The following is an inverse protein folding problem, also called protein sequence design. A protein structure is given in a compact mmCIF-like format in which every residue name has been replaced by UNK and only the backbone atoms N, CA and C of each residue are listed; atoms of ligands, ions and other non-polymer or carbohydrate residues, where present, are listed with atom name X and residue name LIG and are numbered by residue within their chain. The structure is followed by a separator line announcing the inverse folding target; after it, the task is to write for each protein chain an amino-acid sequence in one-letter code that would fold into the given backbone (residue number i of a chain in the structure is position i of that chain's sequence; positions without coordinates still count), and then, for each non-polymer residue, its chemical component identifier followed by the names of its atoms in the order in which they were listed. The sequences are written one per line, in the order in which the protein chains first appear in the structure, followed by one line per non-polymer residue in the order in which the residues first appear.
data_IF_612236586069
#
_entry.id   IF_612236586069
#
_cell.length_a   1.000
_cell.length_b   1.000
_cell.length_c   1.000
_cell.angle_alpha   90.00
_cell.angle_beta   90.00
_cell.angle_gamma   90.00
#
_symmetry.space_group_name_H-M   'P 1'
#
loop_
_entity.id
_entity.type
_entity.pdbx_description
1 polymer ?
#
# COMPACT_ATOMS: atom_id res chain seq x y z
N UNK A 1 -7.64 -10.28 12.81
CA UNK A 1 -7.53 -10.89 11.46
C UNK A 1 -6.23 -10.58 11.13
N UNK A 2 -5.36 -11.44 10.48
CA UNK A 2 -4.26 -10.74 9.80
C UNK A 2 -4.96 -10.96 8.53
N UNK A 3 -5.19 -9.68 7.86
CA UNK A 3 -5.19 -9.91 5.96
C UNK A 3 -4.19 -9.30 5.19
N UNK A 4 -3.05 -9.41 5.06
CA UNK A 4 -2.25 -9.00 4.26
C UNK A 4 -2.04 -10.51 2.93
N UNK A 5 -2.52 -10.22 2.20
CA UNK A 5 -2.62 -11.01 1.00
C UNK A 5 -1.36 -11.10 0.16
N UNK A 6 -0.46 -11.40 -0.02
CA UNK A 6 0.76 -11.14 -0.89
C UNK A 6 0.70 -12.31 -1.75
N UNK A 7 0.38 -12.08 -2.98
CA UNK A 7 0.56 -13.13 -4.58
C UNK A 7 1.65 -13.13 -5.50
N UNK A 8 2.97 -14.13 -5.00
CA UNK A 8 4.29 -14.48 -5.44
C UNK A 8 3.78 -14.48 -7.30
N UNK A 9 3.99 -13.09 -7.92
CA UNK A 9 4.21 -13.66 -9.40
C UNK A 9 5.22 -12.47 -9.92
N UNK A 10 6.11 -13.16 -11.31
CA UNK A 10 7.04 -13.16 -11.93
C UNK A 10 8.21 -13.11 -11.01
N UNK A 11 8.16 -13.65 -9.68
CA UNK A 11 9.38 -13.63 -8.82
C UNK A 11 9.19 -12.83 -7.82
N UNK A 12 8.61 -11.46 -7.62
CA UNK A 12 8.15 -10.57 -6.99
C UNK A 12 6.59 -10.47 -6.19
N UNK A 13 6.72 -9.74 -5.11
CA UNK A 13 5.44 -10.14 -4.01
C UNK A 13 4.66 -9.11 -4.55
N UNK A 14 3.11 -9.91 -5.40
CA UNK A 14 2.37 -8.55 -5.89
C UNK A 14 1.27 -8.56 -4.48
N UNK A 15 0.73 -7.55 -4.02
CA UNK A 15 -0.13 -6.95 -2.94
C UNK A 15 -1.59 -7.09 -3.47
N UNK A 16 -1.89 -8.27 -3.45
CA UNK A 16 -3.54 -8.34 -3.66
C UNK A 16 -4.29 -7.14 -3.02
N UNK A 17 -4.49 -7.67 -1.56
CA UNK A 17 -4.99 -7.25 -0.67
C UNK A 17 -4.16 -6.76 0.97
N UNK A 18 -4.31 -5.59 1.56
CA UNK A 18 -3.88 -5.70 2.68
C UNK A 18 -4.91 -4.61 3.56
N UNK A 19 -5.24 -5.05 5.06
CA UNK A 19 -5.72 -4.61 6.27
C UNK A 19 -5.18 -3.77 6.82
N UNK A 20 -5.06 -2.56 6.98
CA UNK A 20 -4.63 -1.28 7.25
C UNK A 20 -5.35 -1.24 9.17
N UNK A 21 -4.70 -0.84 10.10
CA UNK A 21 -5.64 -0.42 11.13
C UNK A 21 -5.10 0.92 11.28
N UNK A 22 -5.47 2.52 11.27
CA UNK A 22 -5.32 3.58 11.60
C UNK A 22 -5.37 3.85 13.21
N UNK A 23 -5.20 5.11 13.28
CA UNK A 23 -4.46 5.81 15.15
C UNK A 23 -6.34 6.14 15.30
N UNK A 24 -7.45 6.23 14.73
CA UNK A 24 -8.32 6.14 14.83
C UNK A 24 -9.77 4.61 15.28
N UNK A 25 -8.94 3.81 14.98
CA UNK A 25 -8.78 2.12 15.17
C UNK A 25 -9.64 1.40 14.17
N UNK A 26 -10.40 2.07 13.26
CA UNK A 26 -10.89 1.79 11.87
C UNK A 26 -9.70 0.82 11.23
N UNK A 27 -10.86 0.13 10.39
CA UNK A 27 -9.98 -0.72 9.41
C UNK A 27 -9.99 -0.36 7.98
N UNK A 28 -8.94 0.01 7.05
CA UNK A 28 -8.97 0.10 5.83
C UNK A 28 -8.48 -1.11 5.16
N UNK A 29 -9.11 -1.35 4.12
CA UNK A 29 -8.80 -2.81 3.48
C UNK A 29 -8.37 -1.98 2.02
N UNK A 30 -7.40 -1.93 1.40
CA UNK A 30 -6.63 -2.06 0.67
C UNK A 30 -6.41 -3.16 -0.66
N UNK A 31 -7.40 -2.83 -2.18
CA UNK A 31 -6.86 -4.05 -2.98
C UNK A 31 -5.74 -2.95 -3.77
N UNK A 32 -5.30 -4.08 -5.07
CA UNK A 32 -4.59 -3.32 -5.69
C UNK A 32 -5.32 -2.44 -6.79
N UNK A 33 -6.14 -3.31 -6.89
CA UNK A 33 -7.18 -1.97 -8.13
C UNK A 33 -7.52 -1.27 -7.45
N UNK A 34 -7.90 -1.12 -6.01
CA UNK A 34 -8.09 0.39 -5.40
C UNK A 34 -7.28 1.34 -5.35
N UNK A 35 -6.01 0.96 -5.46
CA UNK A 35 -5.00 2.25 -6.00
C UNK A 35 -4.85 3.02 -6.84
N UNK A 36 -5.39 2.62 -8.42
CA UNK A 36 -6.05 3.93 -9.26
C UNK A 36 -6.89 4.83 -8.16
N UNK A 37 -7.44 4.59 -7.43
CA UNK A 37 -8.59 5.63 -6.76
C UNK A 37 -7.67 6.49 -5.53
N UNK A 38 -6.79 5.58 -4.92
CA UNK A 38 -6.58 6.59 -3.78
C UNK A 38 -5.83 7.42 -3.97
N UNK A 39 -5.94 8.52 -3.07
CA UNK A 39 -5.89 10.05 -3.24
C UNK A 39 -4.06 10.18 -2.26
N UNK A 40 -3.31 10.76 -3.11
CA UNK A 40 -2.16 10.83 -2.84
C UNK A 40 -2.25 10.67 -1.05
N UNK A 41 -2.90 11.55 -0.55
CA UNK A 41 -3.08 12.10 0.87
C UNK A 41 -3.30 10.77 1.78
N UNK A 42 -3.86 9.54 1.24
CA UNK A 42 -4.33 8.24 1.86
C UNK A 42 -2.94 7.40 1.53
N UNK A 43 -2.27 7.71 0.70
CA UNK A 43 -0.64 7.24 0.21
C UNK A 43 0.11 7.57 1.29
N UNK A 44 0.08 8.81 1.63
CA UNK A 44 0.94 9.42 2.49
C UNK A 44 0.54 9.28 4.27
N UNK A 45 -0.49 9.33 4.70
CA UNK A 45 -0.99 8.95 5.48
C UNK A 45 -0.71 7.24 5.73
N UNK A 46 -0.97 6.13 4.95
CA UNK A 46 -0.48 4.78 5.06
C UNK A 46 1.13 4.29 4.96
N UNK A 47 2.07 5.62 4.64
CA UNK A 47 3.23 5.68 4.51
C UNK A 47 3.93 6.21 6.22
N UNK A 48 3.25 7.07 6.19
CA UNK A 48 2.93 7.51 7.76
C UNK A 48 3.14 6.67 8.84
N UNK A 49 2.34 5.51 8.89
CA UNK A 49 1.69 4.93 9.50
C UNK A 49 2.30 3.83 9.76
N UNK A 50 3.49 3.32 8.65
CA UNK A 50 4.41 2.57 8.58
C UNK A 50 5.80 2.88 9.03
N UNK A 51 5.82 3.92 8.85
CA UNK A 51 7.38 4.58 9.58
C UNK A 51 7.00 4.87 11.06
N UNK A 52 6.42 5.20 11.65
CA UNK A 52 5.83 5.20 12.98
C UNK A 52 5.61 3.86 13.22
N UNK A 53 6.14 3.39 12.57
CA UNK A 53 5.51 1.42 13.43
C UNK A 53 4.01 1.55 13.80
N UNK A 54 3.03 2.58 13.53
CA UNK A 54 2.15 2.10 13.86
C UNK A 54 0.82 1.24 13.13
N UNK A 55 1.27 -0.16 12.46
CA UNK A 55 0.74 -1.15 11.69
C UNK A 55 1.32 -2.39 13.02
N UNK A 56 0.60 -1.76 14.05
CA UNK A 56 1.22 -3.09 14.65
C UNK A 56 0.81 -4.43 14.58
N UNK A 57 -0.68 -4.32 13.89
CA UNK A 57 -1.35 -5.56 13.67
C UNK A 57 -0.56 -6.74 12.18
N UNK A 58 0.61 -5.70 11.50
CA UNK A 58 1.27 -6.49 10.51
C UNK A 58 2.36 -7.29 11.03
N UNK A 59 2.88 -7.81 10.28
CA UNK A 59 4.76 -8.52 10.37
C UNK A 59 5.07 -7.88 9.87
N UNK A 60 6.46 -7.65 10.37
CA UNK A 60 7.63 -6.93 9.46
C UNK A 60 7.73 -7.17 8.02
N UNK A 61 7.65 -8.49 8.04
CA UNK A 61 7.32 -9.01 6.27
C UNK A 61 6.53 -8.01 5.50
N UNK A 62 5.44 -8.23 5.64
CA UNK A 62 3.91 -7.60 5.37
C UNK A 62 4.53 -6.04 5.20
N UNK A 63 5.26 -5.40 6.34
CA UNK A 63 5.20 -4.23 6.49
C UNK A 63 6.17 -3.80 5.09
N UNK A 64 7.15 -4.79 5.09
CA UNK A 64 8.24 -4.60 4.21
C UNK A 64 7.50 -4.22 2.39
N UNK A 65 6.49 -5.65 2.38
CA UNK A 65 5.72 -5.90 1.25
C UNK A 65 5.02 -4.34 0.97
N UNK A 66 4.29 -4.34 2.09
CA UNK A 66 3.19 -2.78 1.51
C UNK A 66 3.96 -1.55 1.05
N UNK A 67 5.18 -1.45 1.68
CA UNK A 67 5.94 -0.38 1.43
C UNK A 67 6.71 -0.53 -0.02
N UNK A 68 6.72 -1.45 -0.49
CA UNK A 68 7.49 -1.79 -1.62
C UNK A 68 6.55 -1.88 -2.68
N UNK A 69 4.84 -2.36 -2.35
CA UNK A 69 3.85 -1.76 -3.31
C UNK A 69 3.43 -0.68 -3.38
N UNK A 70 3.11 0.29 -2.31
CA UNK A 70 2.90 1.28 -1.75
C UNK A 70 4.06 2.37 -3.25
N UNK A 71 5.25 1.87 -3.20
CA UNK A 71 6.28 2.60 -3.99
C UNK A 71 6.23 2.20 -4.94
N UNK A 72 5.99 1.24 -5.68
CA UNK A 72 5.85 0.70 -7.04
C UNK A 72 4.77 1.39 -7.49
N UNK A 73 3.67 1.60 -7.15
CA UNK A 73 2.36 2.78 -7.47
C UNK A 73 2.40 4.02 -7.61
N UNK A 74 3.14 4.31 -6.35
CA UNK A 74 3.08 5.79 -6.70
C UNK A 74 4.19 6.88 -8.01
N UNK A 75 5.08 5.41 -8.05
CA UNK A 75 6.19 5.39 -9.72
C UNK A 75 5.46 5.65 -10.57
N UNK A 76 4.31 4.49 -10.73
CA UNK A 76 3.42 4.52 -12.01
C UNK A 76 2.21 5.45 -11.98
N UNK A 77 2.11 5.78 -10.93
CA UNK A 77 1.06 7.46 -10.86
C UNK A 77 1.95 8.34 -11.69
N UNK A 78 3.04 8.76 -11.02
CA UNK A 78 4.29 9.82 -11.51
C UNK A 78 3.98 9.56 -13.47
N UNK A 79 4.65 8.28 -13.81
CA UNK A 79 4.34 7.78 -14.84
C UNK A 79 3.62 8.19 -16.00
N UNK A 80 2.33 7.69 -14.99
CA UNK A 80 0.97 7.81 -16.14
C UNK A 80 0.85 9.31 -16.10
N UNK A 81 1.01 10.61 -14.89
CA UNK A 81 0.90 11.90 -15.22
C UNK A 81 2.05 12.45 -16.09
N UNK A 82 3.16 11.84 -16.08
CA UNK A 82 4.14 12.69 -17.43
C UNK A 82 3.55 12.25 -18.79
N UNK A 83 3.24 11.08 -18.79
CA UNK A 83 2.51 10.51 -20.14
C UNK A 83 1.38 11.42 -20.25
N UNK A 84 0.38 11.95 -19.72
CA UNK A 84 -0.79 12.36 -19.82
C UNK A 84 -0.80 13.63 -20.08
N UNK A 85 0.22 14.22 -19.75
CA UNK A 85 1.33 15.70 -20.00
C UNK A 85 2.27 15.96 -20.92
N UNK A 86 1.99 14.68 -22.03
CA UNK A 86 2.89 14.64 -23.21
C UNK A 86 1.57 14.61 -24.44
#
# INVERSE_FOLDING_TARGET
LKSVSVKKLHGYGHLKEIVVKRDDRQLYKFKEGDFVGLHMNEIEDMLFLAVQHKLFHLTNSNIVDFIVALRMFTRSLIIKKRVKDL
#
